data_IF_980741769808
#
_entry.id   IF_980741769808
#
_cell.length_a   1.000
_cell.length_b   1.000
_cell.length_c   1.000
_cell.angle_alpha   90.00
_cell.angle_beta   90.00
_cell.angle_gamma   90.00
#
_symmetry.space_group_name_H-M   'P 1'
#
loop_
_entity.id
_entity.type
_entity.pdbx_description
1 polymer ?
#
# COMPACT_ATOMS: atom_id res chain seq x y z
N UNK A 1 -15.57 -4.18 -15.57
CA UNK A 1 -15.52 -4.43 -17.49
C UNK A 1 -13.90 -3.95 -17.41
N UNK A 2 -13.62 -2.68 -17.60
CA UNK A 2 -12.78 -1.60 -18.01
C UNK A 2 -12.26 -0.65 -17.03
N UNK A 3 -13.04 -0.12 -16.72
CA UNK A 3 -12.86 0.86 -15.43
C UNK A 3 -11.49 1.14 -14.39
N UNK A 4 -12.29 -0.99 -13.87
CA UNK A 4 -11.63 -1.33 -12.90
C UNK A 4 -10.11 -1.92 -13.39
N UNK A 5 -10.07 -2.44 -14.42
CA UNK A 5 -8.69 -2.72 -15.01
C UNK A 5 -8.24 -1.54 -15.24
N UNK A 6 -8.29 -0.51 -15.46
CA UNK A 6 -7.29 1.32 -15.71
C UNK A 6 -7.32 1.53 -14.30
N UNK A 7 -8.41 1.79 -12.97
CA UNK A 7 -7.79 1.73 -12.07
C UNK A 7 -6.51 0.94 -11.12
N UNK A 8 -6.60 -0.06 -11.39
CA UNK A 8 -5.68 -1.14 -10.86
C UNK A 8 -4.65 -0.92 -11.76
N UNK A 9 -4.28 -0.58 -13.30
CA UNK A 9 -3.17 -0.12 -13.95
C UNK A 9 -2.97 0.91 -13.56
N UNK A 10 -3.13 1.88 -13.01
CA UNK A 10 -3.00 3.16 -12.63
C UNK A 10 -2.23 3.49 -11.32
N UNK A 11 -2.98 2.23 -10.13
CA UNK A 11 -2.08 2.30 -9.28
C UNK A 11 -0.95 1.10 -9.35
N UNK A 12 -0.56 0.11 -9.93
CA UNK A 12 0.41 0.36 -10.29
C UNK A 12 1.41 0.83 -11.14
N UNK A 13 1.09 1.52 -11.78
CA UNK A 13 1.76 2.62 -12.55
C UNK A 13 2.43 3.92 -10.83
N UNK A 14 1.37 4.07 -10.26
CA UNK A 14 1.84 4.88 -9.27
C UNK A 14 2.73 4.39 -8.12
N UNK A 15 3.11 3.25 -7.99
CA UNK A 15 3.81 2.49 -7.19
C UNK A 15 5.58 2.10 -7.72
N UNK A 16 5.20 1.56 -9.03
CA UNK A 16 6.35 1.54 -10.01
C UNK A 16 7.40 2.60 -10.01
N UNK A 17 6.42 3.87 -10.43
CA UNK A 17 7.06 5.09 -10.77
C UNK A 17 7.40 5.97 -9.30
N UNK A 18 7.04 5.50 -7.99
CA UNK A 18 7.24 5.73 -6.52
C UNK A 18 9.21 5.62 -6.44
N UNK A 19 9.43 4.07 -6.80
CA UNK A 19 10.41 3.81 -7.05
C UNK A 19 11.52 4.54 -7.48
N UNK A 20 12.86 4.41 -6.92
CA UNK A 20 14.27 5.00 -7.37
C UNK A 20 14.61 4.46 -8.50
N UNK A 21 13.87 3.22 -8.72
CA UNK A 21 15.05 2.55 -9.87
C UNK A 21 13.84 1.25 -9.84
N UNK A 22 13.49 0.89 -10.94
CA UNK A 22 12.80 -0.60 -11.85
C UNK A 22 13.72 -1.19 -12.95
N UNK A 23 12.69 -2.43 -12.36
CA UNK A 23 13.73 -3.16 -13.23
C UNK A 23 13.18 -3.42 -14.92
N UNK A 24 14.08 -4.17 -15.61
CA UNK A 24 13.88 -3.89 -16.50
C UNK A 24 12.59 -4.67 -17.45
N UNK A 25 12.61 -5.85 -16.18
CA UNK A 25 11.55 -6.71 -17.00
C UNK A 25 10.00 -5.92 -16.08
N UNK A 26 10.15 -5.32 -15.14
CA UNK A 26 8.92 -5.13 -14.77
C UNK A 26 8.42 -3.65 -15.64
N UNK A 27 9.03 -3.13 -16.20
CA UNK A 27 8.80 -2.14 -17.18
C UNK A 27 8.21 -2.83 -18.73
N UNK A 28 9.11 -3.86 -19.44
CA UNK A 28 8.62 -4.36 -20.09
C UNK A 28 7.16 -5.27 -19.93
N UNK A 29 6.83 -5.93 -18.65
CA UNK A 29 5.93 -6.17 -18.70
C UNK A 29 4.34 -4.96 -18.32
N UNK A 30 4.65 -3.90 -17.70
CA UNK A 30 3.74 -2.61 -17.96
C UNK A 30 3.59 -2.55 -19.22
N UNK A 31 4.52 -1.89 -20.20
CA UNK A 31 4.32 -1.63 -21.49
C UNK A 31 3.45 -2.70 -22.22
N UNK A 32 3.87 -4.04 -22.28
CA UNK A 32 2.40 -5.54 -22.48
C UNK A 32 0.99 -5.48 -21.88
N UNK A 33 1.28 -4.73 -20.67
CA UNK A 33 -0.46 -4.22 -20.41
C UNK A 33 -0.92 -2.92 -20.74
N UNK A 34 -0.15 -1.94 -21.01
CA UNK A 34 -0.43 -0.76 -21.33
C UNK A 34 -1.19 -1.08 -23.15
N UNK A 35 -0.18 -1.96 -23.52
CA UNK A 35 -0.18 -1.96 -25.18
C UNK A 35 -1.95 -2.14 -25.62
N UNK A 36 -2.82 -2.68 -24.90
CA UNK A 36 -4.33 -3.06 -25.27
C UNK A 36 -4.95 -1.69 -24.66
N UNK A 37 -4.71 -0.81 -24.24
CA UNK A 37 -5.03 0.75 -24.06
C UNK A 37 -4.69 1.76 -24.90
N UNK A 38 -3.46 1.88 -24.91
CA UNK A 38 -2.71 2.97 -25.64
C UNK A 38 -1.00 1.83 -26.64
N UNK A 39 -2.02 1.14 -28.08
CA UNK A 39 -0.71 0.44 -28.12
C UNK A 39 0.06 1.49 -29.05
N UNK A 40 0.08 2.88 -29.68
CA UNK A 40 1.29 3.25 -30.22
C UNK A 40 2.21 3.59 -29.33
N UNK A 41 1.66 4.58 -28.13
CA UNK A 41 2.52 4.81 -26.90
C UNK A 41 3.17 3.59 -26.24
N UNK A 42 2.98 2.48 -26.22
CA UNK A 42 3.53 1.10 -25.80
C UNK A 42 4.60 0.94 -27.20
N UNK A 43 4.30 1.21 -27.77
CA UNK A 43 5.43 0.61 -29.14
C UNK A 43 6.67 2.00 -28.86
N UNK A 44 5.82 3.18 -28.90
CA UNK A 44 7.34 4.25 -28.44
C UNK A 44 8.14 3.68 -27.12
N UNK A 45 7.70 3.43 -26.24
CA UNK A 45 8.24 2.78 -25.23
C UNK A 45 8.83 2.00 -25.15
N UNK A 46 8.28 0.60 -25.52
CA UNK A 46 9.17 -0.29 -26.24
C UNK A 46 10.58 0.09 -26.77
N UNK A 47 10.61 0.56 -27.86
CA UNK A 47 11.81 0.85 -28.68
C UNK A 47 12.60 1.41 -27.87
N UNK A 48 11.73 2.48 -26.95
CA UNK A 48 13.13 2.87 -26.12
C UNK A 48 13.93 2.21 -25.09
N UNK A 49 13.27 0.99 -24.65
CA UNK A 49 13.76 0.23 -23.61
C UNK A 49 14.58 -0.81 -24.36
N UNK A 50 14.51 -0.57 -25.70
CA UNK A 50 15.51 -1.59 -26.72
C UNK A 50 14.45 -3.09 -26.91
N UNK A 51 13.38 -3.06 -26.21
CA UNK A 51 12.14 -4.27 -27.14
C UNK A 51 12.67 -4.84 -28.13
N UNK A 52 13.01 -5.85 -28.20
CA UNK A 52 12.73 -6.49 -29.86
C UNK A 52 11.50 -7.10 -30.37
N UNK A 53 11.19 -6.81 -32.00
CA UNK A 53 9.78 -6.57 -32.58
C UNK A 53 8.65 -5.87 -31.59
N UNK A 54 7.71 -5.71 -32.35
CA UNK A 54 6.13 -4.91 -31.57
C UNK A 54 6.02 -5.67 -30.18
N UNK A 55 5.70 -4.70 -29.49
CA UNK A 55 4.73 -5.07 -28.30
C UNK A 55 3.68 -5.98 -28.33
N UNK A 56 3.18 -5.43 -29.97
CA UNK A 56 1.44 -6.00 -30.07
C UNK A 56 1.62 -7.56 -30.48
N UNK A 57 3.04 -8.16 -30.44
CA UNK A 57 3.17 -9.43 -31.05
C UNK A 57 4.17 -10.69 -29.78
N UNK A 58 3.96 -9.43 -28.53
CA UNK A 58 4.83 -10.20 -27.46
C UNK A 58 3.58 -11.11 -26.68
N UNK A 59 4.03 -11.92 -26.12
CA UNK A 59 3.65 -12.79 -24.89
C UNK A 59 2.88 -11.97 -24.17
N UNK A 60 1.94 -11.85 -23.52
CA UNK A 60 1.53 -11.19 -22.21
C UNK A 60 2.41 -11.86 -21.06
N UNK A 61 2.39 -10.97 -20.41
CA UNK A 61 3.15 -11.44 -18.87
C UNK A 61 2.39 -12.81 -18.28
N UNK A 62 3.08 -13.29 -17.44
CA UNK A 62 2.47 -14.30 -16.80
C UNK A 62 2.93 -13.98 -15.07
N UNK A 63 1.75 -14.08 -14.18
CA UNK A 63 1.82 -13.50 -12.89
C UNK A 63 3.12 -15.03 -12.68
N UNK A 64 3.75 -14.72 -11.44
CA UNK A 64 4.05 -15.17 -10.45
C UNK A 64 3.39 -15.98 -9.30
N UNK A 65 2.69 -17.57 -8.69
CA UNK A 65 1.90 -16.90 -7.89
C UNK A 65 2.96 -17.13 -6.46
N UNK A 66 4.35 -17.54 -6.99
CA UNK A 66 4.92 -17.84 -5.39
C UNK A 66 5.19 -16.03 -4.89
N UNK A 67 4.72 -15.39 -5.59
CA UNK A 67 5.03 -13.86 -4.93
C UNK A 67 3.46 -12.82 -4.77
N UNK A 68 2.96 -13.78 -4.47
CA UNK A 68 1.35 -13.68 -4.37
C UNK A 68 1.06 -14.08 -2.61
N UNK A 69 1.20 -13.47 -1.69
CA UNK A 69 0.82 -13.61 -0.24
C UNK A 69 -0.12 -12.94 -0.05
N UNK A 70 -1.72 -13.79 0.39
CA UNK A 70 -2.55 -13.11 0.86
C UNK A 70 -2.89 -12.61 2.18
N UNK A 71 -2.18 -13.26 2.92
CA UNK A 71 -1.78 -12.41 4.03
C UNK A 71 -0.96 -11.54 4.69
N UNK A 72 0.17 -11.06 3.65
CA UNK A 72 0.65 -9.83 3.62
C UNK A 72 0.05 -8.52 2.68
N UNK A 73 -0.92 -9.34 1.72
CA UNK A 73 -1.73 -8.28 1.54
C UNK A 73 -2.84 -7.88 1.89
N UNK A 74 -3.72 -8.54 3.07
CA UNK A 74 -4.51 -8.17 4.55
C UNK A 74 -3.43 -7.58 4.89
N UNK A 75 -2.41 -7.56 5.33
CA UNK A 75 -1.79 -6.27 6.35
C UNK A 75 -1.54 -5.11 5.65
N UNK A 76 -1.40 -5.45 4.77
CA UNK A 76 -1.03 -3.98 3.83
C UNK A 76 -2.59 -3.41 3.56
N UNK A 77 -3.37 -3.76 3.46
CA UNK A 77 -5.03 -3.45 3.02
C UNK A 77 -5.49 -3.03 4.77
N UNK A 78 -5.38 -3.39 6.01
CA UNK A 78 -5.44 -2.91 7.06
C UNK A 78 -4.67 -1.88 7.06
N UNK A 79 -3.22 -1.56 7.18
CA UNK A 79 -2.38 -0.63 7.10
C UNK A 79 -3.19 0.45 6.41
N UNK A 80 -3.40 0.61 5.19
CA UNK A 80 -3.78 1.52 4.32
C UNK A 80 -5.19 2.04 4.76
N UNK A 81 -6.10 1.25 5.27
CA UNK A 81 -7.53 1.70 5.95
C UNK A 81 -7.20 2.72 7.09
N UNK A 82 -6.01 2.02 8.12
CA UNK A 82 -5.88 2.82 9.53
C UNK A 82 -4.90 4.19 8.99
N UNK A 83 -4.36 4.17 7.82
CA UNK A 83 -3.92 5.48 7.68
C UNK A 83 -4.71 6.28 7.14
N UNK A 84 -5.90 6.11 6.25
CA UNK A 84 -7.20 6.63 6.04
C UNK A 84 -8.01 6.96 7.05
N UNK A 85 -8.24 6.48 8.21
CA UNK A 85 -8.78 6.36 9.49
C UNK A 85 -7.99 7.41 10.26
N UNK A 86 -6.75 7.29 10.33
CA UNK A 86 -6.17 8.43 10.91
C UNK A 86 -6.31 9.99 10.47
N UNK A 87 -6.03 9.85 8.80
CA UNK A 87 -6.13 11.08 7.92
C UNK A 87 -7.48 11.70 8.53
N UNK A 88 -8.27 10.77 8.52
CA UNK A 88 -10.12 11.64 8.42
C UNK A 88 -10.12 12.07 9.92
N UNK A 89 -9.48 11.36 11.41
CA UNK A 89 -9.63 11.70 12.54
C UNK A 89 -9.14 13.16 12.60
N UNK A 90 -7.50 12.88 11.96
CA UNK A 90 -6.52 14.39 12.17
C UNK A 90 -7.12 15.67 11.15
N UNK A 91 -8.16 15.32 10.66
CA UNK A 91 -9.31 16.67 10.02
C UNK A 91 -10.47 17.18 11.03
N UNK A 92 -10.24 16.47 11.45
CA UNK A 92 -11.46 16.71 13.02
C UNK A 92 -10.51 17.20 14.73
N UNK A 93 -9.77 16.47 14.26
CA UNK A 93 -9.03 16.54 15.86
C UNK A 93 -7.35 17.15 15.35
N UNK A 94 -7.25 18.37 15.79
CA UNK A 94 -5.72 18.46 16.29
C UNK A 94 -4.65 17.76 17.21
N UNK A 95 -4.04 17.00 16.86
CA UNK A 95 -3.20 16.36 17.96
C UNK A 95 -1.60 16.29 17.48
N UNK A 96 -0.40 16.07 18.10
CA UNK A 96 0.68 15.97 18.01
C UNK A 96 1.16 14.06 18.07
N UNK A 97 0.20 13.56 18.99
CA UNK A 97 0.64 12.54 18.82
C UNK A 97 -0.06 11.56 18.77
N UNK A 98 -0.15 10.42 18.26
CA UNK A 98 -0.99 9.20 17.99
C UNK A 98 -0.64 7.58 18.39
N UNK A 99 -1.44 7.23 18.75
CA UNK A 99 -1.57 5.88 19.71
C UNK A 99 -2.49 4.80 19.27
N UNK A 100 -2.08 3.92 18.64
CA UNK A 100 -2.35 2.97 18.11
C UNK A 100 -2.26 1.67 18.64
N UNK A 101 -3.97 0.78 18.66
CA UNK A 101 -3.93 -0.33 19.57
C UNK A 101 -4.43 -0.99 18.64
N UNK A 102 -3.33 -2.32 18.83
CA UNK A 102 -3.53 -3.50 17.56
C UNK A 102 -3.38 -4.41 18.64
N UNK A 103 -4.14 -5.89 18.31
CA UNK A 103 -3.91 -6.89 18.59
C UNK A 103 -2.68 -7.77 19.14
N UNK A 104 -2.25 -8.47 20.12
CA UNK A 104 -1.14 -8.78 20.00
C UNK A 104 -0.30 -9.23 18.93
N UNK A 105 -1.00 -10.39 17.88
CA UNK A 105 -0.28 -10.90 16.81
C UNK A 105 -0.35 -9.73 15.74
N UNK A 106 -0.67 -9.08 15.49
CA UNK A 106 -0.80 -8.11 14.89
C UNK A 106 0.08 -6.97 15.10
N UNK A 107 0.81 -6.91 15.88
CA UNK A 107 1.95 -5.42 16.44
C UNK A 107 3.37 -5.50 15.61
N UNK A 108 3.75 -6.71 14.86
CA UNK A 108 4.64 -6.71 13.77
C UNK A 108 4.23 -6.13 12.47
N UNK A 109 3.30 -6.00 12.13
CA UNK A 109 2.60 -5.19 10.98
C UNK A 109 2.44 -4.31 10.30
N UNK A 110 2.65 -3.30 12.09
CA UNK A 110 2.64 -2.34 11.95
C UNK A 110 3.93 -1.54 12.21
N UNK A 111 4.55 -1.12 11.34
CA UNK A 111 5.84 -0.22 11.60
C UNK A 111 5.65 1.07 11.87
N UNK A 112 6.28 1.66 13.44
CA UNK A 112 5.86 2.63 13.51
C UNK A 112 6.59 3.92 13.12
N UNK A 113 8.23 3.31 12.83
CA UNK A 113 9.23 4.59 11.86
C UNK A 113 8.33 4.71 10.54
N UNK A 114 7.71 4.01 9.81
CA UNK A 114 6.92 4.20 8.59
C UNK A 114 5.65 5.11 8.61
N UNK A 115 4.86 4.80 9.77
CA UNK A 115 3.88 5.14 10.05
C UNK A 115 3.91 6.52 10.34
N UNK A 116 5.00 6.92 11.07
CA UNK A 116 5.04 8.74 11.65
C UNK A 116 5.90 9.24 10.59
N UNK A 117 6.73 8.71 9.72
CA UNK A 117 6.73 9.18 8.07
C UNK A 117 5.27 9.06 7.33
N UNK A 118 4.49 8.76 7.02
CA UNK A 118 3.49 8.63 6.30
C UNK A 118 2.47 9.56 7.14
N UNK A 119 2.12 9.44 8.03
CA UNK A 119 1.62 10.69 9.09
C UNK A 119 2.06 11.86 9.54
N UNK A 120 3.46 12.06 9.22
CA UNK A 120 4.20 13.23 9.76
C UNK A 120 3.77 13.68 11.37
N UNK A 121 3.62 13.00 12.06
CA UNK A 121 3.25 12.63 13.73
C UNK A 121 4.19 11.79 14.10
N UNK A 122 4.14 12.02 15.62
CA UNK A 122 4.94 10.84 16.34
C UNK A 122 3.67 9.52 16.71
N UNK A 123 3.99 8.87 16.13
CA UNK A 123 3.08 7.46 16.41
C UNK A 123 3.47 6.41 17.43
N UNK A 124 2.61 6.07 18.61
CA UNK A 124 3.28 4.44 19.22
C UNK A 124 2.23 3.83 19.44
N UNK A 125 2.47 2.31 18.86
CA UNK A 125 2.39 1.18 18.76
C UNK A 125 1.85 0.33 20.22
N UNK A 126 0.57 0.10 20.69
CA UNK A 126 0.85 -0.77 21.77
C UNK A 126 0.21 -1.97 21.34
N UNK A 127 0.05 -3.44 21.80
CA UNK A 127 -0.88 -4.36 22.31
C UNK A 127 -2.11 -4.33 23.14
N UNK A 128 -3.25 -4.76 22.85
CA UNK A 128 -4.50 -4.18 23.61
C UNK A 128 -4.22 -5.03 24.89
N UNK A 129 -3.27 -5.98 25.30
CA UNK A 129 -3.12 -6.72 26.65
C UNK A 129 -1.73 -6.02 27.21
N UNK A 130 -1.10 -5.27 26.56
CA UNK A 130 0.08 -4.35 27.66
C UNK A 130 -0.50 -3.51 28.66
N UNK A 131 0.22 -3.99 29.77
CA UNK A 131 -0.20 -2.85 30.79
C UNK A 131 0.29 -1.65 31.13
N UNK A 132 1.47 -1.72 30.62
CA UNK A 132 1.80 0.08 30.14
C UNK A 132 1.41 0.86 28.89
N UNK A 133 0.26 0.16 28.36
CA UNK A 133 -0.16 1.21 27.57
C UNK A 133 -0.87 2.12 27.69
N UNK A 134 -0.55 3.76 27.54
CA UNK A 134 -1.24 4.64 27.76
C UNK A 134 -2.73 4.92 26.64
N UNK A 135 -3.61 4.33 27.48
CA UNK A 135 -5.35 4.82 27.06
C UNK A 135 -6.06 5.38 27.77
N UNK A 136 -5.93 6.87 27.89
CA UNK A 136 -6.87 7.33 28.80
C UNK A 136 -8.47 7.45 28.35
N UNK A 137 -8.73 6.97 27.35
CA UNK A 137 -9.73 6.76 26.86
C UNK A 137 -10.39 5.84 26.38
N UNK A 138 -9.56 4.56 26.86
CA UNK A 138 -9.83 2.86 26.56
C UNK A 138 -10.32 2.54 25.32
N UNK A 139 -9.50 3.53 24.06
CA UNK A 139 -9.62 3.03 22.32
C UNK A 139 -9.26 1.46 22.53
N UNK A 140 -8.39 0.96 23.25
CA UNK A 140 -8.20 -0.41 23.30
C UNK A 140 -8.81 -1.53 22.91
N UNK A 141 -10.15 -1.28 23.85
CA UNK A 141 -11.04 -1.97 23.55
C UNK A 141 -12.25 -2.02 22.15
N UNK A 142 -11.55 -1.35 21.30
CA UNK A 142 -12.50 -0.54 20.58
C UNK A 142 -12.01 -1.50 19.33
N UNK A 143 -10.49 -2.26 19.63
CA UNK A 143 -9.60 -2.76 18.43
C UNK A 143 -10.31 -3.69 18.14
N UNK A 144 -10.44 -4.26 17.08
CA UNK A 144 -10.69 -5.50 16.30
C UNK A 144 -9.74 -6.45 15.49
N UNK A 145 -9.82 -7.85 14.83
CA UNK A 145 -8.55 -8.19 13.96
C UNK A 145 -8.42 -7.17 12.49
N UNK A 146 -7.42 -6.96 12.21
CA UNK A 146 -7.20 -6.03 11.01
C UNK A 146 -7.61 -4.72 11.35
N UNK A 147 -8.35 -3.96 12.41
CA UNK A 147 -9.02 -2.58 12.81
C UNK A 147 -8.59 -1.74 14.32
N UNK A 148 -7.07 -1.18 13.97
CA UNK A 148 -6.64 -1.01 15.27
C UNK A 148 -7.90 0.11 15.79
N UNK A 149 -7.74 0.65 17.34
CA UNK A 149 -8.15 1.34 17.82
C UNK A 149 -7.25 2.16 17.68
N UNK A 150 -7.68 3.74 17.71
CA UNK A 150 -6.87 5.02 17.25
C UNK A 150 -6.99 6.39 18.41
N UNK A 151 -6.46 6.47 19.23
CA UNK A 151 -6.18 7.85 19.88
C UNK A 151 -5.61 8.83 19.38
N UNK A 152 -5.77 10.08 19.60
CA UNK A 152 -4.85 11.39 19.11
C UNK A 152 -4.95 11.98 20.06
N UNK A 153 -3.95 12.59 20.40
CA UNK A 153 -3.44 13.44 21.40
C UNK A 153 -2.83 15.16 21.29
#
# INVERSE_FOLDING_TARGET
>A
GYNFAVIELRKMFESLFGEPEISKKDIESCVKLLSVFCPHISEEIWEKIKGKGFVSLSDWPKADEKKIDVDIERADEALEKTLSDISHILKMVKGKKVYLYVLPNEVENYNVAELGKRIGLEVEVFAVNDKAKHDPKDKSRKAKPGKPGIFVE
#
